data_IF_322318340674
#
_entry.id   IF_322318340674
#
_cell.length_a   1.000
_cell.length_b   1.000
_cell.length_c   1.000
_cell.angle_alpha   90.00
_cell.angle_beta   90.00
_cell.angle_gamma   90.00
#
_symmetry.space_group_name_H-M   'P 1'
#
loop_
_entity.id
_entity.type
_entity.pdbx_description
1 polymer ?
#
# COMPACT_ATOMS: atom_id res chain seq x y z
N UNK A 1 -20.12 -1.42 -5.05
CA UNK A 1 -18.83 -0.69 -5.40
C UNK A 1 -17.53 -1.46 -5.47
N UNK A 2 -16.33 -1.58 -6.09
CA UNK A 2 -15.44 -2.73 -6.30
C UNK A 2 -14.84 -2.08 -5.41
N UNK A 3 -14.94 -2.37 -3.58
CA UNK A 3 -14.28 -2.03 -2.89
C UNK A 3 -12.27 -1.25 -2.92
N UNK A 4 -12.05 -0.30 -3.15
CA UNK A 4 -10.88 -0.43 -4.01
C UNK A 4 -9.49 -0.68 -3.08
N UNK A 5 -8.93 -1.89 -3.75
CA UNK A 5 -7.40 -2.01 -2.88
C UNK A 5 -6.72 -0.62 -3.43
N UNK A 6 -5.78 -0.75 -2.05
CA UNK A 6 -4.47 0.80 -1.87
C UNK A 6 -3.23 -0.29 -2.16
N UNK A 7 -2.42 -0.03 -2.99
CA UNK A 7 -1.18 -0.81 -3.15
C UNK A 7 -0.10 0.61 -3.07
N UNK A 8 0.81 0.52 -2.21
CA UNK A 8 2.03 1.57 -1.99
C UNK A 8 3.43 0.49 -1.95
N UNK A 9 3.91 0.76 -3.19
CA UNK A 9 5.45 0.34 -3.51
C UNK A 9 6.49 1.41 -3.05
N UNK A 10 7.71 0.94 -2.49
CA UNK A 10 9.03 1.97 -2.59
C UNK A 10 10.20 0.81 -2.73
N UNK A 11 11.15 1.38 -2.47
CA UNK A 11 12.42 0.94 -2.79
C UNK A 11 12.90 1.33 -1.89
N UNK A 12 13.37 0.94 -0.25
CA UNK A 12 13.93 1.33 0.83
C UNK A 12 15.58 1.34 0.26
N UNK A 13 16.42 2.12 0.85
CA UNK A 13 17.96 2.71 1.11
C UNK A 13 18.87 1.17 1.16
N UNK A 14 18.21 0.89 1.47
CA UNK A 14 18.66 -1.03 1.94
C UNK A 14 17.54 -1.76 1.79
N UNK A 15 18.37 -3.32 1.30
CA UNK A 15 17.16 -4.12 1.25
C UNK A 15 16.27 -4.51 0.15
N UNK A 16 15.55 -5.24 -0.27
CA UNK A 16 14.25 -5.49 -1.36
C UNK A 16 13.51 -4.83 -1.43
N UNK A 17 13.00 -4.06 -2.81
CA UNK A 17 11.81 -3.50 -2.69
C UNK A 17 10.47 -4.53 -1.83
N UNK A 18 10.20 -2.80 -1.48
CA UNK A 18 8.25 -3.48 -0.42
C UNK A 18 7.39 -2.93 -1.59
N UNK A 19 6.15 -3.36 -0.62
CA UNK A 19 4.94 -3.14 -0.94
C UNK A 19 4.07 -2.83 0.04
N UNK A 20 2.99 -1.78 0.59
CA UNK A 20 2.23 -2.42 1.26
C UNK A 20 1.22 -2.21 0.62
N UNK A 21 0.21 -3.38 1.00
CA UNK A 21 -1.43 -3.60 0.37
C UNK A 21 -2.62 -3.42 1.07
N UNK A 22 -3.38 -3.21 1.02
CA UNK A 22 -4.89 -2.32 2.32
C UNK A 22 -5.72 -3.17 1.47
N UNK A 23 -6.46 -4.34 1.72
CA UNK A 23 -7.77 -5.10 1.43
C UNK A 23 -8.97 -4.82 2.35
N UNK A 24 -9.85 -4.26 2.05
CA UNK A 24 -10.78 -4.29 2.65
C UNK A 24 -11.67 -5.53 3.44
N UNK A 25 -11.57 -5.76 4.42
CA UNK A 25 -12.21 -7.28 5.06
C UNK A 25 -13.73 -7.39 5.04
N UNK A 26 -14.04 -7.87 4.64
CA UNK A 26 -15.77 -8.03 4.23
C UNK A 26 -16.38 -6.37 3.61
N UNK A 27 -17.47 -6.68 3.17
CA UNK A 27 -18.55 -5.73 2.19
C UNK A 27 -18.81 -4.86 3.36
N UNK A 28 -18.22 -4.98 4.81
CA UNK A 28 -18.94 -3.41 5.83
C UNK A 28 -17.63 -2.59 6.12
N UNK A 29 -16.85 -2.41 5.39
CA UNK A 29 -16.14 -1.28 5.57
C UNK A 29 -15.18 -1.01 6.35
N UNK A 30 -15.51 -1.79 7.82
CA UNK A 30 -15.03 -1.00 8.84
C UNK A 30 -14.16 -1.47 9.15
N UNK A 31 -13.31 -2.45 8.96
CA UNK A 31 -11.38 -3.25 8.71
C UNK A 31 -10.83 -3.82 7.63
N UNK A 32 -9.97 -3.46 7.70
CA UNK A 32 -8.88 -3.60 6.76
C UNK A 32 -7.94 -4.62 7.27
N UNK A 33 -7.05 -5.14 5.94
CA UNK A 33 -5.89 -6.23 6.23
C UNK A 33 -4.77 -5.38 5.42
N UNK A 34 -3.94 -5.02 6.39
CA UNK A 34 -2.52 -4.36 6.29
C UNK A 34 -1.45 -5.78 5.67
N UNK A 35 -1.14 -5.79 4.67
CA UNK A 35 -0.34 -6.49 3.93
C UNK A 35 0.88 -6.03 3.41
N UNK A 36 2.21 -6.25 4.47
CA UNK A 36 3.47 -5.80 3.71
C UNK A 36 3.84 -7.19 3.02
N UNK A 37 5.07 -6.70 2.06
CA UNK A 37 5.01 -7.38 1.05
C UNK A 37 6.83 -7.15 1.20
N UNK A 38 7.28 -7.85 0.32
CA UNK A 38 8.82 -7.81 0.37
C UNK A 38 9.25 -8.68 -1.17
N UNK A 39 9.90 -8.63 -1.72
CA UNK A 39 10.34 -8.93 -3.20
C UNK A 39 11.54 -9.94 -3.22
N UNK A 40 11.26 -11.08 -3.14
CA UNK A 40 11.84 -12.08 -3.07
C UNK A 40 12.26 -13.17 -4.25
N UNK A 41 13.68 -12.83 -4.64
CA UNK A 41 14.15 -13.87 -5.83
C UNK A 41 12.69 -13.56 -7.38
N UNK A 42 12.43 -12.32 -7.14
CA UNK A 42 11.68 -11.96 -8.28
C UNK A 42 10.17 -11.70 -7.84
N UNK A 43 9.52 -12.41 -6.77
CA UNK A 43 8.28 -12.72 -6.41
C UNK A 43 8.12 -12.14 -5.19
N UNK A 44 6.42 -11.10 -5.03
CA UNK A 44 6.54 -10.99 -3.66
C UNK A 44 5.59 -12.28 -2.78
N UNK A 45 6.30 -11.82 -1.72
CA UNK A 45 6.10 -12.76 -0.36
C UNK A 45 5.28 -11.45 0.73
N UNK A 46 4.32 -12.17 1.44
CA UNK A 46 3.91 -11.69 2.55
C UNK A 46 4.83 -12.08 3.79
N UNK A 47 5.27 -10.72 4.58
CA UNK A 47 6.20 -10.85 5.67
C UNK A 47 5.61 -10.09 6.67
N UNK A 48 4.43 -9.39 6.69
CA UNK A 48 3.59 -8.45 7.56
C UNK A 48 2.08 -8.83 7.09
N UNK A 49 1.51 -9.32 8.22
CA UNK A 49 -0.23 -9.46 8.11
C UNK A 49 -0.49 -8.33 9.52
N UNK A 50 -1.17 -7.29 9.18
CA UNK A 50 -2.24 -6.92 10.55
C UNK A 50 -3.59 -6.33 10.29
N UNK A 51 -4.56 -6.77 11.13
CA UNK A 51 -5.82 -6.28 10.62
C UNK A 51 -5.89 -4.78 11.61
N UNK A 52 -6.47 -3.41 10.92
CA UNK A 52 -6.04 -2.44 10.98
C UNK A 52 -7.79 -1.46 10.84
N UNK A 53 -8.44 -0.90 11.49
CA UNK A 53 -10.05 -0.27 11.85
C UNK A 53 -10.30 0.53 11.12
N UNK A 54 -9.03 1.38 10.46
CA UNK A 54 -9.40 2.42 9.31
C UNK A 54 -8.33 2.68 8.67
N UNK A 55 -7.82 3.28 7.48
CA UNK A 55 -7.19 3.68 6.34
C UNK A 55 -6.79 5.43 6.25
N UNK A 56 -6.10 6.11 6.70
CA UNK A 56 -5.73 7.39 5.78
C UNK A 56 -4.93 7.49 5.07
N UNK A 57 -5.19 7.67 4.16
CA UNK A 57 -3.91 8.25 2.83
C UNK A 57 -3.25 10.07 3.22
N UNK A 58 -2.44 10.32 3.85
CA UNK A 58 -2.09 11.13 3.77
C UNK A 58 -0.91 11.63 2.75
N UNK A 59 -0.15 12.69 1.51
CA UNK A 59 0.63 12.76 1.13
C UNK A 59 0.56 14.26 0.38
N UNK A 60 1.75 14.95 0.49
CA UNK A 60 1.77 16.09 0.23
C UNK A 60 1.09 16.90 -1.34
N UNK A 61 0.33 17.99 -0.99
CA UNK A 61 -0.32 18.68 -2.24
C UNK A 61 0.26 17.90 -3.49
N UNK A 62 1.55 18.24 -3.42
CA UNK A 62 2.76 18.09 -5.07
C UNK A 62 2.12 16.70 -5.57
N UNK A 63 2.27 15.76 -4.57
CA UNK A 63 2.34 14.40 -4.58
C UNK A 63 0.90 14.20 -5.00
N UNK A 64 -0.39 15.09 -4.47
CA UNK A 64 -1.96 14.75 -5.01
C UNK A 64 -2.23 15.42 -6.00
N UNK A 65 -2.17 15.46 -7.23
CA UNK A 65 -2.26 16.12 -8.10
C UNK A 65 -3.52 14.69 -9.13
N UNK A 66 -4.53 15.88 -9.83
CA UNK A 66 -5.93 15.58 -10.29
C UNK A 66 -5.68 14.51 -11.49
N UNK A 67 -4.25 13.72 -11.41
CA UNK A 67 -3.91 12.80 -12.73
C UNK A 67 -3.76 11.40 -11.89
N UNK A 68 -4.06 11.37 -10.47
CA UNK A 68 -3.45 10.41 -9.38
C UNK A 68 -1.79 9.78 -9.87
N UNK A 69 -1.29 10.46 -8.85
CA UNK A 69 0.46 9.88 -9.02
C UNK A 69 0.27 8.45 -8.56
N UNK A 70 0.54 7.59 -9.37
CA UNK A 70 0.47 6.24 -9.27
C UNK A 70 2.09 5.95 -9.20
N UNK A 71 3.33 6.48 -8.76
CA UNK A 71 4.23 6.47 -8.49
C UNK A 71 5.05 7.91 -8.21
N UNK A 72 5.74 7.97 -6.81
CA UNK A 72 6.35 8.86 -6.45
C UNK A 72 7.88 8.65 -6.30
N UNK A 73 9.08 8.96 -6.55
CA UNK A 73 10.13 8.97 -6.48
C UNK A 73 10.60 10.54 -5.54
N UNK A 74 10.67 10.58 -4.56
CA UNK A 74 11.06 11.78 -3.82
C UNK A 74 12.40 12.65 -4.73
N UNK A 75 13.20 13.45 -4.35
CA UNK A 75 14.18 14.01 -4.28
C UNK A 75 15.25 13.41 -4.38
#
# INVERSE_FOLDING_TARGET
>A
MTDAQIALQYTPDSGDPRRVRLEPRDNCGCKWDRLVEERRDGVWAIVGHEIVADVGLEAPAAVVSDHGVTSFRGP
#
